data_IF_028061543750
#
_entry.id   IF_028061543750
#
_cell.length_a   1.000
_cell.length_b   1.000
_cell.length_c   1.000
_cell.angle_alpha   90.00
_cell.angle_beta   90.00
_cell.angle_gamma   90.00
#
_symmetry.space_group_name_H-M   'P 1'
#
loop_
_entity.id
_entity.type
_entity.pdbx_description
1 polymer ?
#
# COMPACT_ATOMS: atom_id res chain seq x y z
N UNK A 1 -25.88 -24.13 59.25
CA UNK A 1 -25.46 -22.81 59.21
C UNK A 1 -25.05 -22.35 57.44
N UNK A 2 -25.65 -21.38 57.19
CA UNK A 2 -25.58 -20.60 55.67
C UNK A 2 -24.55 -20.60 55.89
N UNK A 3 -23.74 -20.54 54.09
CA UNK A 3 -23.87 -19.23 53.05
C UNK A 3 -23.24 -20.12 51.52
N UNK A 4 -24.34 -19.76 50.76
CA UNK A 4 -24.11 -18.89 49.77
C UNK A 4 -22.60 -18.93 49.19
N UNK A 5 -22.37 -18.33 47.64
CA UNK A 5 -22.92 -18.61 46.45
C UNK A 5 -21.44 -18.65 44.97
N UNK A 6 -22.33 -19.45 43.98
CA UNK A 6 -21.70 -18.96 42.89
C UNK A 6 -20.25 -18.68 42.77
N UNK A 7 -19.94 -19.97 41.54
CA UNK A 7 -19.14 -19.42 40.05
C UNK A 7 -19.22 -20.59 39.36
N UNK A 8 -19.40 -20.43 38.11
CA UNK A 8 -19.63 -21.41 36.96
C UNK A 8 -18.93 -22.03 36.47
N UNK A 9 -18.31 -23.57 36.14
CA UNK A 9 -17.37 -23.77 35.35
C UNK A 9 -17.97 -23.64 33.93
N UNK A 10 -16.97 -23.58 33.01
CA UNK A 10 -16.88 -23.80 31.60
C UNK A 10 -14.98 -23.82 31.51
N UNK A 11 -14.48 -25.27 31.49
CA UNK A 11 -13.14 -24.88 30.77
C UNK A 11 -13.65 -26.13 29.70
N UNK A 12 -14.03 -25.71 28.79
CA UNK A 12 -13.57 -26.72 27.45
C UNK A 12 -13.19 -26.66 26.49
N UNK A 13 -12.26 -27.96 26.18
CA UNK A 13 -11.75 -27.91 25.40
C UNK A 13 -11.91 -27.31 23.49
N UNK A 14 -10.48 -26.88 23.03
CA UNK A 14 -10.85 -26.78 21.66
C UNK A 14 -9.19 -27.71 21.15
N UNK A 15 -9.70 -28.53 20.09
CA UNK A 15 -8.33 -29.29 19.84
C UNK A 15 -8.43 -29.45 18.33
N UNK A 16 -7.29 -29.33 17.88
CA UNK A 16 -6.82 -29.10 16.26
C UNK A 16 -7.08 -27.70 15.52
N UNK A 17 -6.05 -27.12 14.96
CA UNK A 17 -5.49 -27.78 13.43
C UNK A 17 -4.01 -27.54 13.70
N UNK A 18 -3.31 -28.11 13.06
CA UNK A 18 -2.03 -27.78 12.38
C UNK A 18 -2.29 -26.40 11.49
N UNK A 19 -1.86 -25.35 11.89
CA UNK A 19 -0.99 -24.44 11.19
C UNK A 19 0.59 -24.86 11.06
N UNK A 20 0.69 -25.05 9.59
CA UNK A 20 1.76 -25.21 9.23
C UNK A 20 3.02 -23.93 9.95
N UNK A 21 3.45 -23.83 10.97
CA UNK A 21 4.70 -22.65 10.73
C UNK A 21 5.98 -23.27 10.07
N UNK A 22 5.57 -23.29 8.86
CA UNK A 22 6.80 -23.51 7.95
C UNK A 22 7.70 -22.00 8.41
N UNK A 23 9.04 -22.37 8.92
CA UNK A 23 9.96 -21.54 9.01
C UNK A 23 10.20 -20.98 7.55
N UNK A 24 10.16 -19.92 7.72
CA UNK A 24 10.25 -18.93 6.03
C UNK A 24 11.52 -19.48 5.50
N UNK A 25 11.22 -20.62 4.24
CA UNK A 25 12.15 -20.76 3.10
C UNK A 25 12.40 -19.85 2.70
N UNK A 26 14.36 -19.42 2.56
CA UNK A 26 14.85 -18.25 1.83
C UNK A 26 13.72 -17.84 0.78
N UNK A 27 12.94 -16.94 0.80
CA UNK A 27 11.96 -16.14 -0.12
C UNK A 27 12.68 -14.96 -0.43
N UNK A 28 12.71 -15.14 -1.82
CA UNK A 28 12.73 -13.72 -2.44
C UNK A 28 12.68 -12.89 -2.47
N UNK A 29 12.96 -11.29 -2.34
CA UNK A 29 12.67 -10.43 -1.90
C UNK A 29 11.08 -9.93 -2.74
N UNK A 30 11.03 -10.54 -3.93
CA UNK A 30 10.03 -10.33 -4.38
C UNK A 30 8.33 -11.63 -4.16
N UNK A 31 9.13 -12.38 -3.53
CA UNK A 31 7.50 -13.61 -2.67
C UNK A 31 7.92 -12.56 -1.23
N UNK A 32 8.17 -12.17 -0.94
CA UNK A 32 8.42 -11.43 0.70
C UNK A 32 7.36 -10.11 0.03
N UNK A 33 7.45 -9.53 -0.93
CA UNK A 33 6.50 -8.54 -1.17
C UNK A 33 5.31 -8.62 -1.53
N UNK A 34 5.45 -9.47 -2.18
CA UNK A 34 4.12 -10.32 -2.93
C UNK A 34 3.10 -10.42 -1.56
N UNK A 35 3.43 -11.54 -0.98
CA UNK A 35 2.95 -12.17 0.18
C UNK A 35 2.31 -10.69 1.38
N UNK A 36 3.52 -9.48 1.39
CA UNK A 36 3.39 -8.73 2.29
C UNK A 36 2.02 -8.13 1.67
N UNK A 37 1.81 -7.40 0.19
CA UNK A 37 0.67 -7.04 -0.50
C UNK A 37 -0.58 -8.05 -0.06
N UNK A 38 -0.42 -8.82 -0.43
CA UNK A 38 -1.57 -9.82 -0.13
C UNK A 38 -2.53 -9.95 1.29
N UNK A 39 -1.72 -9.86 2.12
CA UNK A 39 -1.50 -9.66 3.29
C UNK A 39 -2.57 -8.18 3.64
N UNK A 40 -1.66 -7.27 3.30
CA UNK A 40 -2.89 -6.02 3.15
C UNK A 40 -4.38 -5.81 2.70
N UNK A 41 -4.62 -6.63 1.72
CA UNK A 41 -5.31 -6.58 1.16
C UNK A 41 -6.80 -7.32 1.66
N UNK A 42 -5.83 -8.23 2.93
CA UNK A 42 -7.02 -8.94 4.11
C UNK A 42 -7.36 -7.86 4.97
N UNK A 43 -6.90 -6.80 5.25
CA UNK A 43 -7.12 -5.96 6.56
C UNK A 43 -8.15 -4.77 6.40
N UNK A 44 -8.33 -4.52 5.69
CA UNK A 44 -9.84 -3.64 5.01
C UNK A 44 -9.42 -3.37 3.87
N UNK A 45 -11.06 -3.35 3.09
CA UNK A 45 -11.07 -3.37 1.68
C UNK A 45 -10.35 -2.10 0.50
N UNK A 46 -10.48 -0.99 1.66
CA UNK A 46 -9.59 0.04 1.10
C UNK A 46 -8.27 0.06 1.35
N UNK A 47 -7.41 -1.08 1.92
CA UNK A 47 -6.15 -1.31 2.08
C UNK A 47 -6.17 -1.66 0.22
N UNK A 48 -7.08 -2.73 0.29
CA UNK A 48 -6.69 -3.36 -1.24
C UNK A 48 -7.01 -2.46 -2.32
N UNK A 49 -8.11 -1.71 -2.00
CA UNK A 49 -7.99 -0.45 -3.32
C UNK A 49 -6.94 0.61 -3.06
N UNK A 50 -6.31 0.84 -2.19
CA UNK A 50 -5.50 1.64 -2.26
C UNK A 50 -4.06 1.07 -3.10
N UNK A 51 -3.67 -0.19 -2.38
CA UNK A 51 -2.95 -1.31 -3.18
C UNK A 51 -2.92 -1.54 -4.91
N UNK A 52 -4.12 -1.31 -5.27
CA UNK A 52 -4.42 -1.59 -6.72
C UNK A 52 -4.44 -0.29 -7.53
N UNK A 53 -4.78 0.94 -6.77
CA UNK A 53 -4.35 2.11 -7.36
C UNK A 53 -2.78 2.38 -7.79
N UNK A 54 -1.83 1.71 -6.40
CA UNK A 54 -0.55 2.38 -6.66
C UNK A 54 -0.41 1.65 -7.65
N UNK A 55 -0.55 0.06 -7.50
CA UNK A 55 -0.10 -0.70 -9.28
C UNK A 55 -0.83 -0.01 -10.34
N UNK A 56 -1.98 0.72 -10.12
CA UNK A 56 -2.43 1.27 -11.88
C UNK A 56 -1.29 2.28 -12.34
N UNK A 57 -0.63 2.77 -11.21
CA UNK A 57 -0.17 4.46 -11.12
C UNK A 57 1.24 3.96 -11.59
N UNK A 58 2.12 2.89 -11.32
CA UNK A 58 3.12 2.01 -11.51
C UNK A 58 3.22 1.83 -12.71
N UNK A 59 2.23 1.18 -13.42
CA UNK A 59 2.26 0.84 -14.89
C UNK A 59 1.90 1.59 -15.79
N UNK A 60 1.12 2.38 -15.63
CA UNK A 60 0.42 3.89 -15.95
C UNK A 60 1.94 4.71 -16.67
N UNK A 61 2.54 4.75 -15.80
CA UNK A 61 3.99 5.95 -15.66
C UNK A 61 4.66 5.13 -16.18
N UNK A 62 4.87 3.78 -15.66
CA UNK A 62 5.88 2.61 -16.95
C UNK A 62 5.52 2.92 -18.45
N UNK A 63 4.15 2.60 -18.53
CA UNK A 63 4.26 2.31 -20.16
C UNK A 63 4.26 4.15 -20.71
N UNK A 64 4.33 4.95 -19.66
CA UNK A 64 4.46 6.71 -20.51
C UNK A 64 5.87 6.47 -20.67
N UNK A 65 6.33 6.32 -19.81
CA UNK A 65 7.83 6.43 -20.14
C UNK A 65 8.33 5.54 -21.27
N UNK A 66 8.04 4.50 -21.02
CA UNK A 66 8.41 3.37 -22.40
C UNK A 66 8.16 4.05 -23.67
N UNK A 67 6.98 4.35 -23.66
CA UNK A 67 6.40 5.00 -25.27
C UNK A 67 6.84 6.00 -25.29
N UNK A 68 7.49 7.18 -24.31
CA UNK A 68 8.31 8.25 -24.02
C UNK A 68 7.31 9.54 -24.74
N UNK A 69 5.87 9.13 -24.28
CA UNK A 69 4.63 10.40 -24.39
C UNK A 69 3.68 9.98 -23.21
N UNK A 70 3.02 11.17 -22.74
CA UNK A 70 2.26 11.37 -22.36
C UNK A 70 1.32 11.38 -22.76
N UNK A 71 0.38 10.36 -21.52
CA UNK A 71 -0.99 10.22 -21.55
C UNK A 71 -1.95 10.85 -20.66
N UNK A 72 -2.25 12.27 -21.11
CA UNK A 72 -2.90 13.33 -19.57
C UNK A 72 -4.41 13.11 -19.77
N UNK A 73 -5.03 11.96 -20.22
CA UNK A 73 -6.52 11.24 -19.76
C UNK A 73 -6.31 10.81 -18.73
N UNK A 74 -5.13 9.68 -19.06
CA UNK A 74 -5.04 8.40 -18.01
C UNK A 74 -4.75 8.97 -16.74
N UNK A 75 -3.62 10.41 -16.74
CA UNK A 75 -3.49 11.26 -16.01
C UNK A 75 -4.43 11.47 -15.12
N UNK A 76 -5.71 11.99 -15.69
CA UNK A 76 -6.88 12.73 -15.05
C UNK A 76 -7.57 11.83 -14.69
N UNK A 77 -7.45 10.17 -14.81
CA UNK A 77 -8.50 9.12 -14.31
C UNK A 77 -7.69 8.71 -13.13
N UNK A 78 -6.17 8.57 -13.31
CA UNK A 78 -6.11 8.13 -12.18
C UNK A 78 -5.95 8.70 -10.91
N UNK A 79 -5.91 10.47 -11.42
CA UNK A 79 -5.84 11.77 -9.96
C UNK A 79 -7.34 11.26 -9.54
N UNK A 80 -8.56 11.39 -10.56
CA UNK A 80 -9.64 11.18 -9.73
C UNK A 80 -9.71 9.87 -9.49
N UNK A 81 -8.87 8.99 -9.21
CA UNK A 81 -9.53 7.33 -8.26
C UNK A 81 -8.62 8.07 -6.81
N UNK A 82 -7.58 8.63 -6.94
CA UNK A 82 -6.86 8.62 -6.28
C UNK A 82 -7.63 9.98 -5.04
N UNK A 83 -8.25 10.64 -5.78
CA UNK A 83 -9.53 11.76 -5.04
C UNK A 83 -10.34 11.07 -4.10
N UNK A 84 -10.79 10.39 -4.94
CA UNK A 84 -12.25 9.66 -4.29
C UNK A 84 -11.88 8.59 -3.43
N UNK A 85 -10.93 7.73 -3.29
CA UNK A 85 -9.99 7.27 -2.47
C UNK A 85 -9.65 7.75 -1.13
N UNK A 86 -8.94 9.16 -1.24
CA UNK A 86 -8.66 9.85 -0.09
C UNK A 86 -10.04 10.40 0.86
N UNK A 87 -10.94 10.59 -0.44
CA UNK A 87 -12.11 11.26 0.22
C UNK A 87 -12.95 10.31 1.23
N UNK A 88 -12.65 9.31 0.86
CA UNK A 88 -13.74 8.38 1.25
C UNK A 88 -12.65 7.46 2.84
N UNK A 89 -11.37 7.46 2.75
CA UNK A 89 -10.47 7.40 3.77
C UNK A 89 -10.76 8.75 4.23
N UNK A 90 -10.84 9.45 4.18
CA UNK A 90 -10.73 10.76 5.16
C UNK A 90 -12.45 10.80 5.70
N UNK A 91 -13.28 10.91 5.39
CA UNK A 91 -14.83 10.33 5.70
C UNK A 91 -14.80 9.58 6.86
N UNK A 92 -14.36 7.97 6.69
CA UNK A 92 -14.23 7.40 7.83
C UNK A 92 -13.26 7.31 9.19
N UNK A 93 -12.67 8.53 9.13
CA UNK A 93 -12.28 9.39 10.48
C UNK A 93 -12.03 8.14 11.47
N UNK A 94 -10.20 8.03 10.78
CA UNK A 94 -9.57 7.15 11.28
C UNK A 94 -8.99 6.86 13.18
N UNK A 95 -9.95 6.23 13.86
CA UNK A 95 -9.95 5.64 14.86
C UNK A 95 -10.04 4.12 14.51
N UNK A 96 -10.62 4.11 13.61
CA UNK A 96 -11.18 2.73 12.95
C UNK A 96 -10.20 1.79 12.17
N UNK A 97 -9.55 2.78 11.22
CA UNK A 97 -7.95 1.47 10.96
C UNK A 97 -6.89 1.63 11.95
N UNK A 98 -7.53 0.40 12.49
CA UNK A 98 -6.41 -0.70 13.58
C UNK A 98 -5.04 -0.99 13.39
N UNK A 99 -3.77 -0.62 14.39
CA UNK A 99 -2.41 -0.28 14.30
C UNK A 99 -1.93 -1.34 13.04
N UNK A 100 -2.81 -2.85 12.69
CA UNK A 100 -1.80 -3.69 11.62
C UNK A 100 -3.13 -2.84 10.47
N UNK A 101 -3.99 -2.42 9.75
CA UNK A 101 -4.02 -2.18 8.82
C UNK A 101 -2.66 -0.49 8.86
N UNK A 102 -3.04 0.30 9.25
CA UNK A 102 -2.32 0.95 9.31
C UNK A 102 -0.48 0.85 8.93
N UNK A 103 -0.07 -0.34 9.63
CA UNK A 103 1.07 -1.01 9.20
C UNK A 103 1.47 -1.21 7.34
N UNK A 104 0.00 -1.86 7.03
CA UNK A 104 0.03 -2.35 5.60
C UNK A 104 0.14 -1.59 4.93
N UNK A 105 -0.93 -0.51 5.19
CA UNK A 105 -1.22 0.99 4.61
C UNK A 105 0.36 1.58 4.09
N UNK A 106 1.26 1.67 5.38
CA UNK A 106 2.55 1.97 5.35
C UNK A 106 3.51 1.23 4.27
N UNK A 107 2.86 -0.29 4.45
CA UNK A 107 4.61 -0.71 3.52
C UNK A 107 3.93 -0.72 2.08
N UNK A 108 2.61 -0.69 1.63
CA UNK A 108 2.02 -0.51 0.43
C UNK A 108 2.96 0.73 -0.35
N UNK A 109 2.76 1.81 0.93
CA UNK A 109 3.35 3.24 0.52
C UNK A 109 4.70 3.33 0.11
N UNK A 110 5.65 3.06 1.00
CA UNK A 110 6.69 2.70 0.85
C UNK A 110 7.59 1.73 -0.29
N UNK A 111 6.74 0.53 -0.76
CA UNK A 111 6.66 -0.52 -1.55
C UNK A 111 6.89 0.48 -2.98
N UNK A 112 5.16 0.99 -3.38
CA UNK A 112 5.40 1.57 -4.31
C UNK A 112 5.79 3.25 -4.78
N UNK A 113 5.63 4.05 -3.70
CA UNK A 113 6.44 5.23 -3.71
C UNK A 113 7.37 5.86 -4.26
N UNK A 114 8.64 5.05 -4.19
CA UNK A 114 9.65 5.86 -4.73
C UNK A 114 9.71 5.37 -6.29
N UNK A 115 9.13 4.36 -6.64
CA UNK A 115 9.38 3.76 -7.67
C UNK A 115 8.00 4.32 -9.24
N UNK A 116 6.63 4.68 -8.42
CA UNK A 116 5.76 5.83 -8.73
C UNK A 116 6.85 7.46 -8.78
N UNK A 117 7.07 7.42 -7.52
CA UNK A 117 7.86 9.28 -7.56
C UNK A 117 8.80 9.13 -9.13
N UNK A 118 9.61 8.15 -8.97
CA UNK A 118 10.70 8.34 -10.64
C UNK A 118 10.24 8.19 -11.43
N UNK A 119 9.26 7.35 -11.74
CA UNK A 119 8.39 7.10 -12.87
C UNK A 119 7.80 8.63 -13.41
N UNK A 120 7.13 9.28 -12.54
CA UNK A 120 6.29 10.18 -12.50
C UNK A 120 7.32 11.83 -12.87
N UNK A 121 8.16 11.11 -11.96
CA UNK A 121 9.72 12.15 -12.96
C UNK A 121 9.79 12.25 -14.36
N UNK A 122 9.73 11.10 -14.48
CA UNK A 122 10.55 11.13 -15.79
C UNK A 122 9.57 11.46 -17.03
N UNK A 123 8.16 11.04 -16.24
CA UNK A 123 6.81 11.71 -16.94
C UNK A 123 6.89 13.61 -16.96
N UNK A 124 7.44 13.63 -15.82
CA UNK A 124 7.43 15.11 -15.62
C UNK A 124 8.00 15.76 -16.51
N UNK A 125 9.19 15.39 -17.07
CA UNK A 125 10.29 15.73 -17.88
C UNK A 125 10.31 15.79 -19.11
N UNK A 126 9.48 14.64 -19.66
CA UNK A 126 8.56 14.77 -20.96
C UNK A 126 7.79 15.82 -21.39
N UNK A 127 7.01 15.88 -20.46
CA UNK A 127 6.03 17.10 -20.89
C UNK A 127 7.09 18.80 -20.63
N UNK A 128 8.17 18.81 -20.59
CA UNK A 128 8.71 20.16 -20.30
C UNK A 128 8.84 20.63 -18.73
N UNK A 129 7.56 19.83 -17.67
CA UNK A 129 7.93 20.09 -16.79
C UNK A 129 8.82 19.70 -15.51
N UNK A 130 9.93 20.83 -15.54
CA UNK A 130 10.54 20.41 -14.58
C UNK A 130 10.63 21.70 -13.51
N UNK A 131 10.05 22.95 -14.24
CA UNK A 131 10.06 24.38 -13.88
C UNK A 131 8.79 24.56 -12.20
N UNK A 132 10.24 25.11 -11.28
CA UNK A 132 9.29 24.62 -10.03
C UNK A 132 9.39 23.75 -9.12
N UNK A 133 10.10 22.59 -9.79
CA UNK A 133 10.33 21.21 -8.81
C UNK A 133 11.91 22.05 -7.77
N UNK A 134 11.87 21.67 -6.67
CA UNK A 134 13.21 21.92 -5.92
C UNK A 134 14.06 21.05 -6.35
N UNK A 135 15.44 22.48 -6.66
CA UNK A 135 16.75 21.33 -7.32
C UNK A 135 17.27 20.44 -6.04
N UNK A 136 16.89 21.00 -4.57
CA UNK A 136 17.36 20.26 -3.74
C UNK A 136 16.56 18.17 -3.23
N UNK A 137 15.17 18.59 -3.74
CA UNK A 137 14.56 17.46 -4.19
C UNK A 137 14.89 16.75 -5.85
N UNK A 138 15.23 17.50 -6.52
CA UNK A 138 15.67 16.67 -7.70
C UNK A 138 17.26 16.16 -7.27
N UNK A 139 17.96 16.60 -7.06
CA UNK A 139 19.73 16.06 -6.20
C UNK A 139 18.50 14.89 -5.22
N UNK A 140 17.74 14.45 -4.79
CA UNK A 140 17.73 13.77 -3.86
C UNK A 140 17.43 12.63 -4.60
N UNK A 141 16.43 12.92 -5.73
CA UNK A 141 15.70 12.14 -6.36
C UNK A 141 16.75 11.55 -7.72
N UNK A 142 17.85 12.32 -8.29
CA UNK A 142 19.19 11.61 -8.72
C UNK A 142 19.80 10.39 -7.69
N UNK A 143 20.54 10.85 -6.80
CA UNK A 143 20.89 9.94 -5.65
C UNK A 143 20.38 8.27 -5.64
N UNK A 144 18.91 8.82 -5.79
CA UNK A 144 18.19 7.12 -5.87
C UNK A 144 17.81 6.13 -6.97
N UNK A 145 18.40 7.70 -8.06
CA UNK A 145 18.40 7.05 -9.36
C UNK A 145 19.63 6.13 -10.48
N UNK A 146 20.25 7.10 -9.52
CA UNK A 146 21.77 6.13 -9.75
C UNK A 146 22.10 4.59 -9.31
#
# INVERSE_FOLDING_TARGET
MRSTKHIVILSFAMLFIAACSSEPKNETPEQKEERVMDEAAECDPLVGEFRNLMEEYETALTEMVAAKKVDAEKQKELSAKAKDLSDRIQQRGEKALGLKCWSEFKTIGATYGMRIAKLGMQVAMMEGGMEGVDPEMIEQLQKVMQ
#
